data_IF_253736372609
#
_entry.id   IF_253736372609
#
_cell.length_a   1.000
_cell.length_b   1.000
_cell.length_c   1.000
_cell.angle_alpha   90.00
_cell.angle_beta   90.00
_cell.angle_gamma   90.00
#
_symmetry.space_group_name_H-M   'P 1'
#
loop_
_entity.id
_entity.type
_entity.pdbx_description
1 polymer ?
#
# COMPACT_ATOMS: atom_id res chain seq x y z
N UNK A 1 -14.79 37.77 33.61
CA UNK A 1 -13.48 36.87 33.41
C UNK A 1 -12.74 36.75 34.60
N UNK A 2 -12.47 34.94 35.14
CA UNK A 2 -11.78 34.88 35.74
C UNK A 2 -11.15 33.36 35.44
N UNK A 3 -9.76 33.12 35.30
CA UNK A 3 -9.59 32.24 34.72
C UNK A 3 -9.75 30.70 35.58
N UNK A 4 -10.13 29.74 34.73
CA UNK A 4 -9.69 28.18 35.33
C UNK A 4 -8.52 28.03 35.51
N UNK A 5 -8.26 27.77 37.22
CA UNK A 5 -6.76 27.07 37.54
C UNK A 5 -6.23 25.82 36.66
N UNK A 6 -5.59 26.32 35.80
CA UNK A 6 -4.74 25.10 35.05
C UNK A 6 -3.74 24.74 36.55
N UNK A 7 -3.43 23.28 36.63
CA UNK A 7 -2.33 22.79 36.87
C UNK A 7 -2.32 21.36 37.44
N UNK A 8 -2.66 20.93 36.69
CA UNK A 8 -2.64 19.31 37.46
C UNK A 8 -0.67 18.77 37.40
N UNK A 9 -0.61 18.56 38.55
CA UNK A 9 1.03 18.33 38.43
C UNK A 9 1.61 17.37 37.65
N UNK A 10 2.74 17.63 37.10
CA UNK A 10 3.78 17.23 35.81
C UNK A 10 3.47 15.58 36.20
N UNK A 11 3.55 14.95 37.59
CA UNK A 11 3.49 13.45 38.14
C UNK A 11 2.01 13.18 37.93
N UNK A 12 1.41 13.71 37.79
CA UNK A 12 -0.26 13.30 37.70
C UNK A 12 -0.70 13.36 36.17
N UNK A 13 -0.25 14.04 35.63
CA UNK A 13 0.01 13.78 33.98
C UNK A 13 0.79 13.04 33.17
N UNK A 14 1.91 12.91 34.03
CA UNK A 14 3.07 11.61 33.72
C UNK A 14 2.22 9.90 34.09
N UNK A 15 1.23 10.15 34.93
CA UNK A 15 0.62 9.26 35.44
C UNK A 15 -0.43 8.71 34.29
N UNK A 16 -0.71 9.70 34.08
CA UNK A 16 -1.74 9.87 33.22
C UNK A 16 -1.62 9.24 31.54
N UNK A 17 -0.46 10.23 31.50
CA UNK A 17 0.00 9.29 30.12
C UNK A 17 0.57 7.90 30.04
N UNK A 18 1.18 7.32 31.69
CA UNK A 18 1.84 6.47 31.44
C UNK A 18 0.29 5.21 31.50
N UNK A 19 -0.49 5.46 32.21
CA UNK A 19 -1.77 5.23 32.14
C UNK A 19 -2.79 4.61 30.92
N UNK A 20 -3.15 5.65 30.14
CA UNK A 20 -3.24 5.77 28.71
C UNK A 20 -2.47 4.83 27.77
N UNK A 21 -1.62 5.15 28.40
CA UNK A 21 -0.25 3.98 27.20
C UNK A 21 -0.37 2.56 27.80
N UNK A 22 -0.86 2.47 28.90
CA UNK A 22 -1.37 1.01 28.37
C UNK A 22 -2.53 0.79 28.60
N UNK A 23 -3.27 0.84 27.37
CA UNK A 23 -3.78 -0.34 27.00
C UNK A 23 -4.15 -1.51 27.68
N UNK A 24 -5.39 -1.92 28.45
CA UNK A 24 -5.22 -3.35 28.72
C UNK A 24 -5.45 -4.11 27.80
N UNK A 25 -4.46 -5.15 27.88
CA UNK A 25 -4.18 -6.21 26.67
C UNK A 25 -5.42 -7.07 26.70
N UNK A 26 -6.04 -7.37 25.35
CA UNK A 26 -7.14 -7.93 24.76
C UNK A 26 -7.37 -8.99 25.40
N UNK A 27 -8.99 -9.35 25.76
CA UNK A 27 -9.34 -10.37 26.07
C UNK A 27 -8.95 -11.30 25.08
N UNK A 28 -8.54 -13.02 25.47
CA UNK A 28 -8.48 -13.76 24.67
C UNK A 28 -9.51 -13.99 23.32
N UNK A 29 -10.60 -14.39 23.73
CA UNK A 29 -11.69 -14.13 23.12
C UNK A 29 -11.55 -13.07 21.93
N UNK A 30 -10.94 -11.44 22.13
CA UNK A 30 -11.45 -10.53 21.44
C UNK A 30 -10.15 -10.16 20.46
N UNK A 31 -8.99 -11.38 21.43
CA UNK A 31 -7.77 -11.46 20.15
C UNK A 31 -7.71 -12.54 19.23
N UNK A 32 -8.37 -13.45 19.40
CA UNK A 32 -9.27 -14.70 18.26
C UNK A 32 -10.11 -13.81 17.84
N UNK A 33 -10.64 -13.28 17.78
CA UNK A 33 -11.89 -12.37 16.75
C UNK A 33 -10.67 -11.70 15.51
N UNK A 34 -10.13 -11.03 16.34
CA UNK A 34 -9.16 -10.02 15.40
C UNK A 34 -8.25 -10.90 14.55
N UNK A 35 -7.55 -11.95 15.01
CA UNK A 35 -7.12 -12.74 13.89
C UNK A 35 -7.60 -13.15 13.00
N UNK A 36 -8.64 -13.75 13.14
CA UNK A 36 -9.97 -14.19 12.33
C UNK A 36 -9.69 -12.93 11.25
N UNK A 37 -10.57 -11.59 11.59
CA UNK A 37 -9.91 -10.56 11.09
C UNK A 37 -9.54 -10.42 10.28
N UNK A 38 -8.09 -10.22 10.40
CA UNK A 38 -6.46 -9.95 9.81
C UNK A 38 -6.65 -11.40 8.79
N UNK A 39 -7.07 -12.62 8.93
CA UNK A 39 -6.32 -13.67 8.32
C UNK A 39 -7.39 -13.58 7.18
N UNK A 40 -9.06 -13.09 7.39
CA UNK A 40 -9.60 -13.07 6.30
C UNK A 40 -9.33 -11.76 5.63
N UNK A 41 -8.58 -10.96 5.81
CA UNK A 41 -8.63 -9.85 5.30
C UNK A 41 -6.81 -10.15 4.58
N UNK A 42 -5.90 -11.29 4.98
CA UNK A 42 -4.67 -11.85 4.53
C UNK A 42 -5.65 -12.51 3.29
N UNK A 43 -6.10 -13.43 3.01
CA UNK A 43 -6.46 -13.89 1.99
C UNK A 43 -7.51 -13.42 1.02
N UNK A 44 -8.32 -12.73 1.16
CA UNK A 44 -9.11 -11.52 0.43
C UNK A 44 -8.34 -10.46 -0.51
N UNK A 45 -7.43 -10.03 0.01
CA UNK A 45 -6.05 -9.37 -0.75
C UNK A 45 -5.01 -10.07 -1.72
N UNK A 46 -5.38 -11.61 -1.70
CA UNK A 46 -4.36 -12.55 -2.22
C UNK A 46 -4.33 -12.78 -4.00
N UNK A 47 -3.86 -12.77 -4.85
CA UNK A 47 -4.29 -12.89 -6.14
C UNK A 47 -5.53 -14.14 -6.32
N UNK A 48 -6.84 -13.61 -7.18
CA UNK A 48 -7.69 -14.59 -6.70
C UNK A 48 -7.88 -15.89 -7.83
N UNK A 49 -6.71 -16.59 -7.25
CA UNK A 49 -6.43 -17.58 -8.78
C UNK A 49 -7.41 -19.11 -8.03
N UNK A 50 -7.92 -19.91 -8.76
CA UNK A 50 -8.82 -20.85 -8.67
C UNK A 50 -9.34 -21.66 -6.87
N UNK A 51 -7.81 -21.72 -6.47
CA UNK A 51 -8.03 -22.41 -4.77
C UNK A 51 -8.74 -20.90 -4.44
N UNK A 52 -8.38 -19.98 -4.24
CA UNK A 52 -9.19 -18.55 -3.60
C UNK A 52 -10.41 -18.92 -3.69
N UNK A 53 -10.64 -18.81 -5.35
CA UNK A 53 -12.09 -18.73 -5.72
C UNK A 53 -13.04 -19.74 -5.36
N UNK A 54 -12.29 -21.03 -5.33
CA UNK A 54 -13.36 -22.12 -4.78
C UNK A 54 -13.47 -22.28 -2.92
N UNK A 55 -12.42 -21.52 -2.50
CA UNK A 55 -12.83 -21.16 -1.07
C UNK A 55 -14.36 -20.44 -0.46
N UNK A 56 -14.76 -19.77 -1.69
CA UNK A 56 -15.76 -18.58 -1.49
C UNK A 56 -16.66 -18.59 -0.25
N UNK A 57 -17.32 -20.21 -0.67
CA UNK A 57 -17.91 -20.61 0.44
C UNK A 57 -17.08 -20.56 2.29
N UNK A 58 -16.24 -21.14 2.01
CA UNK A 58 -15.95 -20.66 3.74
C UNK A 58 -15.18 -20.03 4.09
N UNK A 59 -14.81 -18.86 2.55
CA UNK A 59 -14.92 -17.56 3.46
C UNK A 59 -15.83 -16.65 3.71
N UNK A 60 -17.02 -17.29 3.23
CA UNK A 60 -18.47 -16.35 3.60
C UNK A 60 -18.93 -16.77 5.18
N UNK A 61 -18.80 -18.12 5.53
CA UNK A 61 -18.65 -18.56 6.80
C UNK A 61 -18.07 -18.46 7.56
N UNK A 62 -16.60 -17.91 7.26
CA UNK A 62 -15.82 -17.05 8.14
C UNK A 62 -15.78 -16.05 8.86
N UNK A 63 -16.76 -15.50 7.45
CA UNK A 63 -16.88 -13.69 7.68
C UNK A 63 -18.08 -13.91 8.41
N UNK A 64 -19.55 -14.42 8.51
CA UNK A 64 -20.25 -14.39 8.73
C UNK A 64 -20.17 -14.72 10.79
N UNK A 65 -18.90 -15.43 11.01
CA UNK A 65 -18.55 -16.01 12.15
C UNK A 65 -18.34 -14.81 13.34
N UNK A 66 -18.21 -13.59 12.32
CA UNK A 66 -17.55 -12.31 12.91
C UNK A 66 -18.50 -11.38 13.84
N UNK A 67 -18.60 -11.26 15.30
CA UNK A 67 -19.73 -10.37 15.69
C UNK A 67 -19.83 -9.38 15.20
N UNK A 68 -21.10 -8.60 15.01
CA UNK A 68 -21.24 -7.37 14.18
C UNK A 68 -20.89 -6.28 14.44
N UNK A 69 -20.30 -5.68 13.57
CA UNK A 69 -19.14 -4.46 13.59
C UNK A 69 -18.82 -4.07 12.56
N UNK A 70 -18.24 -2.53 12.38
CA UNK A 70 -17.78 -2.06 11.14
C UNK A 70 -17.04 -2.81 10.38
N UNK A 71 -16.16 -3.54 10.75
CA UNK A 71 -15.20 -4.45 10.31
C UNK A 71 -15.69 -5.00 9.55
N UNK A 72 -17.10 -6.42 10.24
CA UNK A 72 -17.47 -7.65 9.36
C UNK A 72 -18.28 -6.81 8.24
N UNK A 73 -19.11 -5.41 8.57
CA UNK A 73 -19.70 -5.34 7.81
C UNK A 73 -19.35 -4.80 6.01
N UNK A 74 -17.83 -4.39 6.20
CA UNK A 74 -16.87 -3.93 5.00
C UNK A 74 -16.84 -5.57 4.32
N UNK A 75 -16.40 -6.16 5.17
CA UNK A 75 -15.70 -7.47 4.92
C UNK A 75 -16.88 -8.20 4.04
N UNK A 76 -18.03 -7.88 4.65
CA UNK A 76 -19.64 -8.59 4.12
C UNK A 76 -19.88 -8.31 2.77
N UNK A 77 -19.83 -6.62 2.43
CA UNK A 77 -20.04 -6.07 1.44
C UNK A 77 -18.45 -6.61 0.47
N UNK A 78 -17.66 -6.87 0.78
CA UNK A 78 -16.51 -7.16 -0.38
C UNK A 78 -16.95 -8.47 -0.81
N UNK A 79 -17.57 -9.47 0.16
CA UNK A 79 -18.00 -11.04 -0.37
C UNK A 79 -18.28 -11.23 -0.83
N UNK A 80 -19.86 -10.46 -0.85
CA UNK A 80 -21.05 -9.88 -1.66
C UNK A 80 -20.85 -9.84 -3.06
N UNK A 81 -19.83 -8.87 -3.71
CA UNK A 81 -19.71 -8.61 -4.90
C UNK A 81 -18.25 -10.16 -4.88
N UNK A 82 -17.20 -10.00 -4.29
CA UNK A 82 -16.53 -11.25 -4.99
C UNK A 82 -17.40 -12.37 -5.34
N UNK A 83 -18.14 -12.67 -4.44
CA UNK A 83 -19.20 -14.33 -5.12
C UNK A 83 -20.24 -14.26 -6.32
N UNK A 84 -20.16 -13.24 -6.58
CA UNK A 84 -20.96 -13.10 -7.31
C UNK A 84 -20.17 -12.37 -8.80
N UNK A 85 -18.85 -12.46 -9.08
CA UNK A 85 -17.86 -12.36 -9.80
C UNK A 85 -17.60 -13.53 -10.89
N UNK A 86 -16.92 -13.38 -11.82
CA UNK A 86 -16.88 -14.58 -12.72
C UNK A 86 -15.26 -14.90 -12.32
N UNK A 87 -14.68 -15.44 -12.26
CA UNK A 87 -13.37 -16.17 -11.94
C UNK A 87 -12.86 -15.39 -12.44
N UNK A 88 -12.06 -15.08 -13.89
CA UNK A 88 -11.55 -14.26 -15.13
C UNK A 88 -11.53 -12.93 -14.82
N UNK A 89 -12.73 -12.58 -14.27
CA UNK A 89 -13.04 -11.27 -14.31
C UNK A 89 -12.24 -10.83 -12.71
N UNK A 90 -12.34 -11.38 -12.12
CA UNK A 90 -11.48 -11.08 -10.59
C UNK A 90 -10.04 -10.96 -10.81
N UNK A 91 -9.38 -11.99 -11.54
CA UNK A 91 -8.44 -11.77 -11.84
C UNK A 91 -7.72 -10.64 -12.43
N UNK A 92 -8.63 -10.19 -13.61
CA UNK A 92 -8.19 -9.28 -14.13
C UNK A 92 -8.60 -8.04 -13.53
N UNK A 93 -9.54 -7.92 -12.85
CA UNK A 93 -9.88 -6.78 -11.68
C UNK A 93 -8.77 -6.90 -11.00
N UNK A 94 -7.77 -7.59 -10.48
CA UNK A 94 -6.68 -7.55 -9.43
C UNK A 94 -5.73 -6.88 -9.95
N UNK A 95 -5.68 -7.45 -11.19
CA UNK A 95 -3.99 -6.82 -11.72
C UNK A 95 -4.16 -5.55 -12.17
N UNK A 96 -5.73 -4.89 -13.06
CA UNK A 96 -5.58 -3.36 -12.95
C UNK A 96 -5.63 -2.59 -11.70
N UNK A 97 -6.20 -3.50 -10.52
CA UNK A 97 -6.15 -2.84 -9.35
C UNK A 97 -4.79 -2.52 -8.67
N UNK A 98 -4.02 -3.62 -8.94
CA UNK A 98 -2.59 -3.75 -7.58
C UNK A 98 -1.89 -4.07 -8.34
N UNK A 99 -1.44 -4.53 -9.89
CA UNK A 99 -0.21 -4.72 -9.91
C UNK A 99 0.28 -3.03 -11.39
N UNK A 100 -1.30 -3.04 -12.10
CA UNK A 100 -1.09 -1.96 -12.76
C UNK A 100 -1.07 -0.36 -12.38
N UNK A 101 -1.63 -0.42 -10.73
CA UNK A 101 -1.71 1.13 -10.64
C UNK A 101 -0.92 1.58 -8.86
N UNK A 102 0.77 1.96 -9.29
CA UNK A 102 1.66 2.32 -8.53
C UNK A 102 0.81 3.04 -7.30
N UNK A 103 -0.25 3.64 -7.22
CA UNK A 103 -0.99 4.48 -6.17
C UNK A 103 -1.32 3.14 -5.21
N UNK A 104 -2.37 2.21 -5.64
CA UNK A 104 -3.12 0.64 -4.72
C UNK A 104 -1.84 -0.30 -5.00
N UNK A 105 -0.99 -0.32 -5.11
CA UNK A 105 0.23 -1.33 -4.96
C UNK A 105 0.50 -1.82 -3.26
N UNK A 106 0.41 -3.41 -3.07
CA UNK A 106 0.22 -3.91 -1.73
C UNK A 106 1.94 -3.72 -0.91
N UNK A 107 2.44 -3.63 -1.62
CA UNK A 107 4.17 -3.60 -1.04
C UNK A 107 4.33 -2.35 -0.27
N UNK A 108 4.39 -2.42 0.93
CA UNK A 108 4.01 -1.50 1.96
C UNK A 108 5.37 -0.61 2.44
N UNK A 109 6.64 -1.15 2.38
CA UNK A 109 7.78 -0.11 1.97
C UNK A 109 7.85 0.70 0.93
N UNK A 110 6.99 0.28 -0.19
CA UNK A 110 7.46 1.17 -1.69
C UNK A 110 6.69 2.48 -1.02
N UNK A 111 5.61 2.65 -0.48
CA UNK A 111 5.32 4.18 0.08
C UNK A 111 5.64 5.28 0.69
N UNK A 112 6.90 3.92 1.62
CA UNK A 112 7.61 5.26 2.70
C UNK A 112 9.04 5.53 1.36
N UNK A 113 9.37 4.44 0.88
CA UNK A 113 10.89 4.48 0.46
C UNK A 113 11.45 4.52 -1.10
N UNK A 114 10.21 4.12 -1.86
CA UNK A 114 9.67 3.64 -3.45
C UNK A 114 11.05 3.04 -3.89
N UNK A 115 11.30 2.64 -5.22
CA UNK A 115 12.45 1.87 -5.15
C UNK A 115 14.09 2.29 -5.33
N UNK A 116 13.89 2.83 -3.93
CA UNK A 116 15.23 3.36 -3.51
C UNK A 116 16.14 2.20 -2.33
N UNK A 117 17.12 2.09 -2.19
CA UNK A 117 18.35 1.59 -1.36
C UNK A 117 17.53 1.18 -0.50
N UNK A 118 17.33 2.51 0.37
CA UNK A 118 16.59 2.63 1.68
C UNK A 118 15.41 1.21 1.52
N UNK A 119 14.31 1.11 0.76
CA UNK A 119 13.53 0.30 0.71
C UNK A 119 14.34 -0.96 0.55
N UNK A 120 15.50 -1.65 0.48
CA UNK A 120 15.80 -3.04 0.43
C UNK A 120 16.23 -3.32 2.50
N UNK A 121 16.34 -1.94 2.95
CA UNK A 121 17.26 -2.33 4.08
C UNK A 121 15.34 -2.22 4.78
N UNK A 122 14.36 -1.43 5.00
CA UNK A 122 13.12 -1.80 5.12
C UNK A 122 12.87 -3.39 5.23
N UNK A 123 13.62 -3.80 3.81
CA UNK A 123 12.42 -5.56 3.38
C UNK A 123 13.26 -6.19 4.45
N UNK A 124 14.85 -5.81 4.67
CA UNK A 124 15.37 -6.79 5.64
C UNK A 124 15.29 -6.93 6.70
N UNK A 125 14.52 -5.21 7.37
CA UNK A 125 14.19 -4.75 8.88
C UNK A 125 12.86 -5.65 9.26
N UNK A 126 12.37 -5.77 8.15
CA UNK A 126 10.92 -6.53 8.31
C UNK A 126 11.01 -8.06 8.43
N UNK A 127 11.71 -8.38 7.80
CA UNK A 127 12.16 -9.76 7.47
C UNK A 127 12.79 -10.77 8.53
N UNK A 128 13.87 -9.59 9.57
CA UNK A 128 14.26 -9.85 10.89
C UNK A 128 13.46 -9.96 11.82
N UNK A 129 12.36 -9.56 11.37
CA UNK A 129 11.08 -9.07 13.08
C UNK A 129 10.46 -10.19 12.69
N UNK A 130 9.83 -11.07 11.30
CA UNK A 130 9.24 -12.22 11.41
C UNK A 130 9.77 -13.01 11.70
N UNK A 131 11.49 -13.16 11.71
CA UNK A 131 12.16 -14.37 12.36
C UNK A 131 12.36 -14.33 13.82
N UNK A 132 12.68 -12.97 14.22
CA UNK A 132 12.48 -12.89 16.14
C UNK A 132 10.96 -13.58 16.47
N UNK A 133 9.60 -13.52 15.72
CA UNK A 133 8.70 -14.26 16.13
C UNK A 133 8.67 -15.71 15.65
N UNK A 134 9.66 -15.72 15.43
CA UNK A 134 9.81 -17.57 14.89
C UNK A 134 9.05 -18.15 13.70
N UNK A 135 9.13 -17.09 12.65
CA UNK A 135 7.99 -16.79 11.44
C UNK A 135 8.98 -16.97 10.92
N UNK A 136 9.03 -17.95 9.48
CA UNK A 136 10.18 -17.57 8.20
C UNK A 136 9.18 -17.94 6.85
N UNK A 137 9.03 -17.13 6.10
CA UNK A 137 8.40 -16.54 4.90
C UNK A 137 9.01 -17.23 3.72
N UNK A 138 8.39 -18.64 4.00
CA UNK A 138 8.64 -19.63 2.94
C UNK A 138 7.78 -19.40 1.57
N UNK A 139 7.24 -18.46 1.49
CA UNK A 139 6.29 -18.12 0.43
C UNK A 139 6.81 -17.23 -0.68
N UNK A 140 7.91 -16.81 -1.45
CA UNK A 140 8.08 -16.57 -2.44
C UNK A 140 8.20 -14.65 -2.15
N UNK A 141 7.10 -14.15 -1.73
CA UNK A 141 6.66 -13.01 -1.99
C UNK A 141 7.78 -12.05 -0.87
N UNK A 142 7.34 -11.37 -1.42
CA UNK A 142 8.23 -10.23 -0.56
C UNK A 142 7.55 -9.90 1.27
N UNK A 143 8.73 -9.52 2.37
CA UNK A 143 7.87 -9.53 3.64
C UNK A 143 7.42 -8.37 3.67
N UNK A 144 6.90 -7.31 2.65
CA UNK A 144 6.47 -6.00 2.67
C UNK A 144 5.16 -6.32 2.23
N UNK A 145 4.45 -7.21 1.43
CA UNK A 145 3.32 -7.78 1.16
C UNK A 145 2.39 -7.51 2.11
N UNK A 146 1.20 -6.95 1.63
CA UNK A 146 0.20 -6.71 2.67
C UNK A 146 -0.27 -7.55 3.46
N UNK A 147 -1.04 -8.89 2.61
CA UNK A 147 -1.31 -10.05 2.98
C UNK A 147 -0.16 -11.00 3.85
N UNK A 148 1.04 -10.80 3.33
CA UNK A 148 2.04 -11.40 4.46
C UNK A 148 2.04 -10.44 5.58
N UNK A 149 2.16 -9.57 5.83
CA UNK A 149 1.94 -8.31 7.09
C UNK A 149 0.54 -8.81 7.86
N UNK A 150 -0.67 -9.09 6.79
CA UNK A 150 -1.49 -9.31 7.51
C UNK A 150 -1.63 -10.65 8.06
N UNK A 151 -0.92 -11.78 8.06
CA UNK A 151 -0.87 -13.03 8.26
C UNK A 151 -0.06 -13.17 9.75
N UNK A 152 1.35 -12.02 9.48
CA UNK A 152 1.75 -11.88 10.58
C UNK A 152 1.16 -11.20 11.88
N UNK A 153 0.56 -10.32 11.56
CA UNK A 153 -0.25 -9.49 12.24
C UNK A 153 -1.17 -10.39 13.09
N UNK A 154 -1.90 -11.37 12.60
CA UNK A 154 -2.93 -12.43 12.87
C UNK A 154 -2.40 -13.23 13.97
N UNK A 155 -1.03 -13.74 13.58
CA UNK A 155 0.10 -15.20 14.68
C UNK A 155 0.79 -14.04 15.74
N UNK A 156 1.52 -13.46 15.07
CA UNK A 156 1.63 -12.66 16.41
C UNK A 156 1.26 -11.96 17.70
N UNK A 157 0.12 -11.63 16.94
CA UNK A 157 -1.09 -10.85 17.58
C UNK A 157 -0.95 -9.41 17.61
N UNK A 158 -2.16 -8.75 18.61
CA UNK A 158 -2.27 -7.38 19.25
C UNK A 158 -0.46 -7.13 19.54
N UNK A 159 -0.77 -5.93 19.17
CA UNK A 159 0.81 -4.96 19.49
C UNK A 159 2.21 -5.23 18.55
N UNK A 160 2.79 -6.13 18.76
CA UNK A 160 4.04 -7.06 18.08
C UNK A 160 3.56 -7.15 16.89
N UNK A 161 2.68 -7.86 16.50
CA UNK A 161 2.56 -7.99 15.07
C UNK A 161 1.17 -7.32 14.20
N UNK A 162 0.85 -5.94 14.75
CA UNK A 162 0.50 -5.39 14.29
C UNK A 162 1.40 -3.67 13.99
N UNK A 163 2.32 -4.10 14.65
CA UNK A 163 3.07 -2.97 14.55
C UNK A 163 3.69 -2.72 13.45
N UNK A 164 4.13 -2.96 12.44
CA UNK A 164 4.61 -3.17 11.04
C UNK A 164 3.23 -2.52 10.37
N UNK A 165 2.21 -2.92 10.54
CA UNK A 165 0.67 -2.26 10.08
C UNK A 165 0.67 -0.84 10.70
N UNK A 166 0.86 -0.49 11.58
CA UNK A 166 1.18 0.83 12.19
C UNK A 166 2.08 1.90 11.46
N UNK A 167 3.33 1.72 11.36
CA UNK A 167 4.28 2.05 11.05
C UNK A 167 4.00 2.45 9.51
N UNK A 168 2.80 1.44 8.82
CA UNK A 168 2.42 2.03 7.48
C UNK A 168 1.35 2.22 7.65
N UNK A 169 0.62 3.05 8.35
CA UNK A 169 -0.71 3.73 8.29
C UNK A 169 -0.69 4.43 6.87
N UNK A 170 0.29 5.65 7.06
CA UNK A 170 0.20 6.01 5.73
C UNK A 170 0.32 5.47 4.39
N UNK A 171 0.40 4.55 3.79
CA UNK A 171 0.59 3.75 2.81
C UNK A 171 -0.63 3.47 2.70
N UNK A 172 -1.30 2.61 3.45
CA UNK A 172 -2.21 2.37 3.82
C UNK A 172 -3.66 3.00 3.74
N UNK A 173 -3.42 4.07 4.15
CA UNK A 173 -4.59 5.10 3.83
C UNK A 173 -4.29 5.76 2.34
N UNK A 174 -3.20 5.51 1.70
CA UNK A 174 -3.58 6.08 0.22
C UNK A 174 -3.72 4.90 -0.50
N UNK A 175 -3.39 3.76 -0.03
CA UNK A 175 -4.55 2.78 -1.20
C UNK A 175 -5.74 2.34 -0.55
N UNK A 176 -6.50 2.88 0.36
CA UNK A 176 -7.64 2.82 0.52
C UNK A 176 -8.58 4.51 -0.46
N UNK A 177 -7.80 5.77 0.01
CA UNK A 177 -8.20 6.52 -0.63
C UNK A 177 -8.54 5.87 -2.34
N UNK A 178 -7.28 5.43 -2.82
CA UNK A 178 -6.58 5.43 -4.25
C UNK A 178 -7.76 4.30 -4.72
N UNK A 179 -8.27 3.28 -4.03
CA UNK A 179 -9.41 2.45 -4.39
C UNK A 179 -10.66 2.59 -4.10
N UNK A 180 -10.56 3.86 -3.36
CA UNK A 180 -12.04 4.45 -3.12
C UNK A 180 -12.62 5.70 -4.77
N UNK A 181 -11.32 6.48 -4.85
CA UNK A 181 -11.44 6.89 -5.84
C UNK A 181 -11.61 6.38 -7.26
N UNK A 182 -11.02 5.40 -7.35
CA UNK A 182 -11.44 4.35 -8.36
C UNK A 182 -12.55 3.60 -8.69
N UNK A 183 -13.51 3.57 -7.42
CA UNK A 183 -14.49 2.55 -7.36
C UNK A 183 -14.44 1.42 -6.65
N UNK A 184 -13.00 0.60 -6.56
CA UNK A 184 -13.22 -0.36 -6.36
C UNK A 184 -13.68 -1.53 -5.11
N UNK A 185 -13.99 -2.63 -5.30
CA UNK A 185 -14.30 -3.06 -4.48
C UNK A 185 -13.63 -3.27 -3.34
N UNK A 186 -11.89 -3.74 -3.27
CA UNK A 186 -11.05 -4.14 -2.31
C UNK A 186 -11.71 -2.78 -1.47
N UNK A 187 -11.73 -1.48 -1.83
CA UNK A 187 -11.98 -0.51 -0.71
C UNK A 187 -12.42 -0.89 0.86
N UNK A 188 -13.12 -2.09 0.69
CA UNK A 188 -14.05 -2.44 1.67
C UNK A 188 -13.10 -3.19 2.61
N UNK A 189 -11.71 -3.90 2.15
CA UNK A 189 -11.21 -4.94 2.73
C UNK A 189 -10.30 -3.66 3.70
N UNK A 190 -9.76 -2.65 2.92
CA UNK A 190 -8.63 -1.58 3.56
C UNK A 190 -9.95 -0.75 4.48
N UNK A 191 -10.90 -0.38 4.46
CA UNK A 191 -11.84 0.17 5.48
C UNK A 191 -11.90 -1.12 6.40
N UNK A 192 -11.86 -2.05 6.33
CA UNK A 192 -11.63 -2.86 7.45
C UNK A 192 -10.54 -3.09 8.27
N UNK A 193 -9.23 -3.21 7.80
CA UNK A 193 -7.96 -2.93 8.38
C UNK A 193 -8.00 -1.99 9.03
N UNK A 194 -8.77 -0.99 8.87
CA UNK A 194 -8.25 0.57 9.77
C UNK A 194 -8.92 1.21 10.35
N UNK A 195 -10.09 0.07 10.88
CA UNK A 195 -11.01 0.52 12.04
C UNK A 195 -9.81 -0.69 13.09
N UNK A 196 -9.25 -1.57 12.53
CA UNK A 196 -8.57 -2.07 13.67
C UNK A 196 -7.24 -1.06 14.37
N UNK A 197 -6.98 0.36 13.65
CA UNK A 197 -5.80 1.15 14.63
C UNK A 197 -6.86 2.13 14.46
N UNK A 198 -6.11 3.04 15.83
CA UNK A 198 -6.35 4.44 16.22
C UNK A 198 -7.18 5.32 14.69
N UNK A 199 -7.77 6.25 15.03
CA UNK A 199 -7.86 7.25 14.21
C UNK A 199 -6.75 8.17 13.25
N UNK A 200 -6.23 7.97 12.53
CA UNK A 200 -5.13 8.97 11.38
C UNK A 200 -5.20 10.08 12.06
N UNK A 201 -4.38 10.55 12.40
CA UNK A 201 -4.03 12.26 13.21
C UNK A 201 -3.82 12.89 11.78
N UNK A 202 -4.37 14.26 12.19
CA UNK A 202 -3.98 15.53 11.24
C UNK A 202 -2.72 15.48 10.33
N UNK A 203 -1.49 15.06 11.20
CA UNK A 203 -0.07 14.98 10.64
C UNK A 203 -0.18 13.47 9.50
N UNK A 204 -0.73 12.74 9.69
CA UNK A 204 -0.81 11.49 8.98
C UNK A 204 -1.79 11.78 7.66
N UNK A 205 -3.03 12.51 8.03
CA UNK A 205 -3.64 12.98 6.57
C UNK A 205 -3.30 13.48 5.43
N UNK A 206 -2.22 15.23 6.27
CA UNK A 206 -1.50 15.66 5.46
C UNK A 206 -0.49 14.95 4.87
N UNK A 207 0.22 13.82 5.09
CA UNK A 207 1.07 12.86 4.63
C UNK A 207 1.12 12.21 3.61
N UNK A 208 -0.37 11.86 3.59
CA UNK A 208 -1.01 11.17 2.72
C UNK A 208 -1.82 12.26 1.47
N UNK A 209 -2.11 13.13 1.96
CA UNK A 209 -2.29 14.26 0.56
C UNK A 209 -0.83 14.51 -0.14
N UNK A 210 0.29 14.87 0.45
CA UNK A 210 1.88 15.11 0.30
C UNK A 210 1.72 13.74 -1.11
N UNK A 211 1.89 12.79 -0.33
CA UNK A 211 2.41 11.52 -0.82
C UNK A 211 0.69 11.01 -2.14
N UNK A 212 0.06 11.61 -2.15
CA UNK A 212 -0.72 11.17 -3.13
C UNK A 212 -0.40 12.21 -4.41
N UNK A 213 -0.11 13.33 -3.97
CA UNK A 213 0.30 14.60 -5.18
C UNK A 213 1.60 14.30 -5.79
N UNK A 214 2.77 13.77 -4.88
CA UNK A 214 4.27 13.89 -5.21
C UNK A 214 4.68 12.19 -5.56
N UNK A 215 4.03 11.41 -4.94
CA UNK A 215 4.16 9.83 -5.34
C UNK A 215 5.20 9.07 -4.14
N UNK A 216 5.35 8.37 -4.10
CA UNK A 216 6.62 8.24 -3.27
C UNK A 216 8.24 8.03 -3.81
N UNK A 217 9.28 8.39 -2.44
CA UNK A 217 10.61 9.31 -3.12
C UNK A 217 10.99 8.18 -4.18
N UNK A 218 11.93 8.69 -5.19
CA UNK A 218 12.73 8.49 -6.34
C UNK A 218 14.26 8.35 -5.71
N UNK A 219 14.49 7.05 -6.48
CA UNK A 219 15.84 7.34 -6.35
C UNK A 219 16.58 7.92 -7.53
N UNK A 220 17.38 9.13 -7.44
CA UNK A 220 17.86 9.55 -8.77
C UNK A 220 19.54 9.04 -9.67
N UNK A 221 19.36 7.88 -9.55
CA UNK A 221 19.94 7.24 -10.35
C UNK A 221 20.67 7.39 -11.87
N UNK A 222 21.91 8.20 -11.78
CA UNK A 222 22.18 8.79 -13.08
C UNK A 222 21.98 9.87 -13.19
N UNK A 223 21.73 10.89 -12.63
CA UNK A 223 21.72 12.33 -12.86
C UNK A 223 22.83 12.80 -12.32
N UNK A 224 23.74 12.62 -11.96
CA UNK A 224 25.46 12.98 -11.59
C UNK A 224 25.57 12.71 -13.64
N UNK A 225 26.20 13.30 -14.08
CA UNK A 225 27.00 13.97 -15.33
C UNK A 225 28.31 12.58 -14.73
N UNK A 226 28.46 11.81 -15.50
CA UNK A 226 29.71 10.90 -15.21
C UNK A 226 30.60 11.94 -14.64
N UNK A 227 31.29 12.26 -13.26
CA UNK A 227 32.24 12.92 -12.62
C UNK A 227 33.48 12.59 -13.26
N UNK A 228 34.11 13.75 -14.13
CA UNK A 228 35.21 14.21 -14.81
C UNK A 228 36.18 13.41 -13.51
N UNK A 229 36.32 12.55 -13.40
CA UNK A 229 37.28 11.76 -12.42
C UNK A 229 37.81 10.87 -12.16
N UNK A 230 39.00 10.50 -12.84
CA UNK A 230 40.34 9.71 -12.37
C UNK A 230 40.12 8.23 -12.56
N UNK A 231 38.96 7.63 -12.84
CA UNK A 231 39.01 6.28 -12.47
C UNK A 231 38.29 6.03 -13.93
N UNK A 232 38.85 6.42 -15.02
CA UNK A 232 38.53 5.49 -16.19
C UNK A 232 39.88 4.62 -16.27
N UNK A 233 39.84 3.07 -16.81
CA UNK A 233 41.07 2.01 -16.93
C UNK A 233 41.35 2.54 -18.13
N UNK A 234 42.99 2.30 -18.75
CA UNK A 234 43.72 2.62 -19.66
C UNK A 234 43.10 1.72 -20.77
N UNK A 235 42.40 2.05 -21.77
CA UNK A 235 41.54 1.74 -23.07
C UNK A 235 40.02 1.67 -22.70
N UNK A 236 39.53 2.74 -22.04
CA UNK A 236 37.69 3.44 -22.07
C UNK A 236 37.07 3.88 -23.28
N UNK A 237 36.09 2.84 -24.09
CA UNK A 237 35.69 3.77 -25.06
C UNK A 237 35.38 4.90 -25.30
N UNK A 238 35.92 6.12 -26.01
CA UNK A 238 35.72 7.24 -26.60
C UNK A 238 34.67 7.34 -27.26
N UNK A 239 33.40 7.70 -26.90
CA UNK A 239 32.19 8.57 -28.00
C UNK A 239 32.89 8.92 -29.04
N UNK A 240 32.58 8.55 -30.39
CA UNK A 240 33.02 9.01 -31.68
C UNK A 240 32.46 10.67 -31.55
N UNK A 241 32.77 11.64 -31.91
CA UNK A 241 32.26 12.96 -31.86
C UNK A 241 30.83 12.44 -32.64
N UNK A 242 30.19 13.72 -32.08
CA UNK A 242 28.75 13.41 -32.29
C UNK A 242 28.40 13.95 -34.38
N UNK A 243 28.58 12.72 -34.54
CA UNK A 243 27.74 12.56 -35.89
C UNK A 243 27.01 14.67 -36.01
N UNK A 244 27.08 15.18 -37.66
CA UNK A 244 26.75 16.32 -37.87
C UNK A 244 25.26 15.98 -38.28
N UNK A 245 24.15 16.54 -37.29
CA UNK A 245 22.80 16.63 -37.62
C UNK A 245 22.02 16.41 -38.96
N UNK A 246 21.33 14.95 -39.11
CA UNK A 246 21.06 15.07 -40.38
C UNK A 246 19.91 15.76 -41.07
N UNK A 247 20.08 16.76 -41.90
CA UNK A 247 19.00 17.32 -42.44
C UNK A 247 18.48 16.57 -42.87
N UNK A 248 16.92 16.38 -42.21
CA UNK A 248 16.08 16.04 -43.75
C UNK A 248 15.52 17.15 -44.53
N UNK A 249 15.48 16.50 -45.75
CA UNK A 249 15.50 17.93 -46.92
C UNK A 249 13.62 18.33 -46.11
N UNK A 250 13.04 19.26 -46.52
CA UNK A 250 11.64 19.75 -46.52
C UNK A 250 10.98 19.24 -47.22
N UNK A 251 9.50 18.54 -46.61
CA UNK A 251 8.98 18.14 -46.94
C UNK A 251 8.04 19.14 -48.19
N UNK A 252 7.82 18.55 -49.12
CA UNK A 252 7.64 19.42 -50.53
C UNK A 252 5.77 19.76 -49.70
N UNK A 253 5.41 20.70 -49.91
CA UNK A 253 3.58 20.87 -49.48
C UNK A 253 2.92 20.86 -50.74
N UNK A 254 1.94 20.28 -50.42
CA UNK A 254 0.41 19.87 -51.45
C UNK A 254 -0.09 21.04 -51.92
N UNK A 255 -0.43 21.35 -52.85
CA UNK A 255 -0.78 22.53 -53.99
C UNK A 255 -2.34 22.59 -53.12
N UNK A 256 -2.68 23.50 -53.12
CA UNK A 256 -3.33 24.23 -52.50
C UNK A 256 -4.98 24.00 -53.39
N UNK A 257 -5.97 23.31 -53.52
CA UNK A 257 -7.02 23.40 -53.93
C UNK A 257 -8.09 24.42 -54.31
N UNK A 258 -7.68 24.99 -55.32
CA UNK A 258 -9.00 25.96 -55.41
C UNK A 258 -10.44 25.23 -55.65
N UNK A 259 -11.40 25.89 -54.37
CA UNK A 259 -12.53 25.96 -53.95
C UNK A 259 -13.34 26.03 -55.41
N UNK A 260 -13.38 25.57 -56.73
CA UNK A 260 -15.15 26.33 -57.60
C UNK A 260 -15.87 25.99 -56.67
N UNK A 261 -16.92 27.13 -56.51
CA UNK A 261 -18.04 27.38 -56.17
C UNK A 261 -18.87 27.01 -57.48
N UNK A 262 -19.71 26.39 -57.56
CA UNK A 262 -21.18 26.37 -58.91
C UNK A 262 -22.46 25.49 -57.86
N UNK A 263 -23.29 26.52 -57.50
CA UNK A 263 -24.63 26.87 -58.55
C UNK A 263 -25.00 26.17 -58.98
N UNK A 264 -26.19 24.76 -58.10
CA UNK A 264 -27.36 24.95 -58.80
C UNK A 264 -28.34 24.57 -57.84
#
# INVERSE_FOLDING_TARGET
>A
MSPLPSTLPALVRTRLRAAARRRAPLGPEEAERRALLLRLLSLLLQYPDAELTAERPRLAAAAAALPPSPAAAEVAAFLDWFTGQEPDALERHYVETFDLRRKSSLYLTYYLHGDTRRRGMALLTLARRYRAAGWDVDGGELPDHLPVVLEFAALAGPRTGEAPLRQHRRGLELIHRALTDAGSAYRHLLAALLTLMPPATEADLRAVAELAAEGPPGEEVGLDPYGAGEFAPPGVFVPPDQAPPTLVPPTPVPPTAHRREDRR
#
